data_IF_613168164658
#
_entry.id   IF_613168164658
#
_cell.length_a   1.000
_cell.length_b   1.000
_cell.length_c   1.000
_cell.angle_alpha   90.00
_cell.angle_beta   90.00
_cell.angle_gamma   90.00
#
_symmetry.space_group_name_H-M   'P 1'
#
loop_
_entity.id
_entity.type
_entity.pdbx_description
1 polymer ?
#
# COMPACT_ATOMS: atom_id res chain seq x y z
N UNK A 1 17.68 -37.40 -23.35
CA UNK A 1 18.30 -37.11 -24.58
C UNK A 1 19.06 -36.27 -25.02
N UNK A 2 20.74 -36.69 -25.25
CA UNK A 2 21.86 -35.30 -25.70
C UNK A 2 21.66 -34.30 -26.54
N UNK A 3 20.93 -33.41 -26.48
CA UNK A 3 21.22 -32.34 -26.98
C UNK A 3 21.67 -31.26 -26.76
N UNK A 4 22.93 -30.82 -27.43
CA UNK A 4 23.58 -29.91 -27.21
C UNK A 4 22.95 -28.63 -26.17
N UNK A 5 23.60 -27.93 -25.33
CA UNK A 5 22.48 -27.08 -23.75
C UNK A 5 23.05 -25.90 -25.16
N UNK A 6 21.65 -25.93 -26.02
CA UNK A 6 21.51 -24.67 -26.27
C UNK A 6 20.91 -23.56 -25.11
N UNK A 7 22.57 -22.35 -24.94
CA UNK A 7 22.19 -21.58 -24.50
C UNK A 7 20.71 -21.00 -23.92
N UNK A 8 20.16 -21.32 -22.39
CA UNK A 8 19.00 -20.46 -22.83
C UNK A 8 18.92 -19.10 -22.88
N UNK A 9 17.99 -18.82 -23.77
CA UNK A 9 18.28 -17.52 -24.12
C UNK A 9 17.01 -16.63 -22.92
N UNK A 10 17.44 -15.63 -22.38
CA UNK A 10 16.38 -14.66 -21.91
C UNK A 10 15.83 -13.69 -22.46
N UNK A 11 14.59 -13.45 -22.16
CA UNK A 11 13.64 -12.37 -23.09
C UNK A 11 12.79 -11.40 -21.79
N UNK A 12 12.84 -10.27 -21.89
CA UNK A 12 11.54 -9.15 -21.38
C UNK A 12 10.42 -9.70 -21.95
N UNK A 13 9.87 -10.09 -21.39
CA UNK A 13 8.01 -10.58 -21.40
C UNK A 13 7.25 -8.80 -21.68
N UNK A 14 6.38 -8.95 -22.56
CA UNK A 14 5.71 -7.65 -22.86
C UNK A 14 4.42 -7.61 -22.90
N UNK A 15 3.73 -8.73 -22.60
CA UNK A 15 2.53 -9.33 -22.82
C UNK A 15 2.31 -11.27 -22.91
N UNK A 16 1.30 -11.43 -22.44
CA UNK A 16 0.75 -12.72 -22.44
C UNK A 16 -0.55 -12.25 -23.91
N UNK A 17 -0.37 -13.49 -25.05
CA UNK A 17 -1.52 -13.45 -26.26
C UNK A 17 -2.90 -13.79 -25.55
N UNK A 18 -4.01 -12.80 -26.31
CA UNK A 18 -4.93 -13.41 -26.14
C UNK A 18 -5.72 -15.15 -26.85
N UNK A 19 -4.69 -15.33 -27.60
CA UNK A 19 -4.83 -16.70 -28.44
C UNK A 19 -4.14 -17.92 -27.72
N UNK A 20 -4.61 -19.19 -28.13
CA UNK A 20 -3.80 -19.91 -27.63
C UNK A 20 -2.71 -20.57 -28.44
N UNK A 21 -1.60 -20.98 -27.82
CA UNK A 21 -0.46 -21.64 -28.84
C UNK A 21 -0.84 -22.52 -30.28
N UNK A 22 -1.83 -22.73 -30.18
CA UNK A 22 -2.47 -23.56 -31.35
C UNK A 22 -3.20 -23.04 -32.64
N UNK A 23 -3.46 -21.73 -31.50
CA UNK A 23 -4.37 -20.93 -32.82
C UNK A 23 -3.67 -19.30 -33.07
N UNK A 24 -2.33 -19.32 -32.73
CA UNK A 24 -1.50 -18.78 -33.27
C UNK A 24 -0.52 -18.93 -33.98
N UNK A 25 -0.99 -18.39 -35.16
CA UNK A 25 -0.18 -18.38 -36.62
C UNK A 25 0.90 -17.76 -36.82
N UNK A 26 1.44 -17.72 -37.73
CA UNK A 26 2.75 -16.85 -38.22
C UNK A 26 3.28 -17.32 -39.50
N UNK A 27 4.04 -16.53 -39.98
CA UNK A 27 4.16 -16.81 -41.50
C UNK A 27 5.71 -17.53 -41.23
N UNK A 28 6.55 -18.39 -41.98
CA UNK A 28 7.89 -19.02 -41.80
C UNK A 28 8.33 -18.78 -43.28
N UNK A 29 9.50 -17.71 -43.43
CA UNK A 29 10.40 -17.75 -44.19
C UNK A 29 11.09 -18.82 -44.32
N UNK A 30 11.07 -19.67 -45.48
CA UNK A 30 11.76 -20.87 -45.56
C UNK A 30 13.65 -20.87 -45.78
N UNK A 31 14.66 -21.14 -44.65
CA UNK A 31 15.83 -20.67 -45.04
C UNK A 31 16.22 -21.22 -46.68
N UNK A 32 16.57 -20.45 -47.51
CA UNK A 32 17.12 -20.96 -48.51
C UNK A 32 18.20 -21.07 -48.52
N UNK A 33 18.20 -22.69 -49.20
CA UNK A 33 19.78 -22.90 -49.32
C UNK A 33 20.87 -22.30 -50.16
N UNK A 34 20.77 -21.10 -50.05
CA UNK A 34 21.84 -19.95 -51.21
C UNK A 34 21.45 -20.13 -52.68
N UNK A 35 19.74 -20.31 -52.85
CA UNK A 35 20.08 -19.61 -54.03
C UNK A 35 18.78 -18.79 -54.50
N UNK A 36 19.39 -17.49 -55.01
CA UNK A 36 19.33 -16.36 -55.01
C UNK A 36 17.83 -16.50 -56.25
N UNK A 37 17.06 -17.47 -57.07
CA UNK A 37 16.08 -17.23 -57.86
C UNK A 37 15.12 -18.14 -57.32
N UNK A 38 14.92 -18.89 -56.02
CA UNK A 38 13.86 -19.50 -55.83
C UNK A 38 12.97 -18.64 -54.96
N UNK A 39 11.68 -18.18 -55.76
CA UNK A 39 10.79 -17.64 -54.51
C UNK A 39 10.33 -18.77 -53.95
N UNK A 40 10.63 -18.98 -52.60
CA UNK A 40 9.83 -20.08 -51.56
C UNK A 40 9.10 -19.19 -51.00
N UNK A 41 7.81 -19.73 -51.20
CA UNK A 41 6.30 -19.71 -50.52
C UNK A 41 6.40 -19.05 -49.62
N UNK A 42 6.00 -18.45 -48.84
CA UNK A 42 5.73 -18.01 -47.18
C UNK A 42 5.10 -18.92 -46.61
N UNK A 43 5.24 -20.08 -45.99
CA UNK A 43 4.40 -21.11 -44.83
C UNK A 43 3.61 -20.31 -44.08
N UNK A 44 2.50 -20.24 -44.05
CA UNK A 44 1.58 -19.84 -42.26
C UNK A 44 1.72 -21.32 -41.87
N UNK A 45 2.59 -21.17 -40.32
CA UNK A 45 2.23 -22.29 -39.55
C UNK A 45 1.93 -22.04 -38.11
N UNK A 46 1.30 -22.53 -37.72
CA UNK A 46 0.45 -22.21 -36.02
C UNK A 46 2.28 -22.98 -35.22
N UNK A 47 1.98 -21.87 -33.91
CA UNK A 47 2.98 -22.91 -33.23
C UNK A 47 3.29 -24.10 -32.67
N UNK A 48 2.23 -24.93 -32.07
CA UNK A 48 2.63 -26.32 -32.44
C UNK A 48 2.86 -26.87 -33.07
N UNK A 49 2.56 -26.94 -34.23
CA UNK A 49 3.53 -27.53 -35.46
C UNK A 49 4.84 -26.89 -35.56
N UNK A 50 5.65 -25.75 -35.95
CA UNK A 50 6.58 -25.07 -36.25
C UNK A 50 7.02 -26.20 -34.85
N UNK A 51 7.25 -25.89 -33.24
CA UNK A 51 7.55 -26.42 -32.22
C UNK A 51 7.94 -28.03 -32.91
N UNK A 52 7.32 -28.60 -33.06
CA UNK A 52 6.87 -29.93 -33.50
C UNK A 52 8.09 -30.50 -34.54
N UNK A 53 8.15 -29.12 -35.62
CA UNK A 53 8.50 -29.38 -37.00
C UNK A 53 10.17 -29.13 -36.71
N UNK A 54 10.20 -28.08 -36.27
CA UNK A 54 11.82 -27.27 -36.00
C UNK A 54 12.75 -27.73 -34.83
N UNK A 55 11.92 -28.55 -33.52
CA UNK A 55 12.84 -28.99 -32.54
C UNK A 55 12.34 -29.96 -31.67
N UNK A 56 11.45 -31.04 -32.42
CA UNK A 56 10.91 -32.11 -31.91
C UNK A 56 10.27 -31.92 -30.76
N UNK A 57 9.67 -30.79 -29.96
CA UNK A 57 8.78 -30.43 -28.90
C UNK A 57 7.27 -30.67 -29.08
N UNK A 58 6.86 -31.61 -28.21
CA UNK A 58 5.28 -31.94 -28.21
C UNK A 58 5.35 -31.21 -27.24
N UNK A 59 4.02 -29.70 -27.66
CA UNK A 59 3.26 -29.19 -26.51
C UNK A 59 2.24 -29.68 -25.63
N UNK A 60 2.05 -29.76 -24.64
CA UNK A 60 1.22 -30.48 -23.40
C UNK A 60 0.11 -29.60 -23.39
N UNK A 61 -0.33 -28.28 -23.80
CA UNK A 61 -0.92 -27.18 -23.21
C UNK A 61 -1.07 -26.94 -24.70
N UNK A 62 -1.40 -27.07 -25.27
CA UNK A 62 -1.53 -26.09 -26.78
C UNK A 62 -3.21 -25.03 -26.59
N UNK A 63 -3.79 -25.39 -25.83
CA UNK A 63 -4.86 -24.17 -25.23
C UNK A 63 -4.48 -23.00 -24.33
N UNK A 64 -3.12 -23.09 -23.98
CA UNK A 64 -2.64 -22.00 -23.07
C UNK A 64 -2.21 -20.68 -23.61
N UNK A 65 -2.37 -19.50 -23.54
CA UNK A 65 -1.86 -18.51 -23.95
C UNK A 65 -0.43 -18.51 -24.12
N UNK A 66 0.09 -17.45 -25.11
CA UNK A 66 1.60 -17.50 -25.04
C UNK A 66 2.13 -16.36 -24.64
N UNK A 67 3.47 -16.75 -24.36
CA UNK A 67 4.35 -15.04 -24.07
C UNK A 67 5.27 -14.64 -25.14
N UNK A 68 4.61 -13.36 -24.99
CA UNK A 68 5.05 -11.94 -26.25
C UNK A 68 6.10 -11.74 -25.68
N UNK A 69 7.64 -11.78 -26.11
CA UNK A 69 8.71 -11.39 -25.56
C UNK A 69 9.73 -10.41 -26.08
N UNK A 70 8.78 -9.75 -27.48
CA UNK A 70 9.38 -8.91 -28.74
C UNK A 70 8.30 -8.74 -29.15
N UNK A 71 8.39 -7.49 -29.79
CA UNK A 71 7.51 -7.43 -31.03
C UNK A 71 7.17 -8.13 -32.04
N UNK A 72 8.24 -9.40 -32.18
CA UNK A 72 7.79 -10.22 -33.25
C UNK A 72 8.32 -11.74 -32.83
N UNK A 73 8.27 -12.46 -31.38
CA UNK A 73 8.43 -12.89 -30.98
C UNK A 73 7.81 -13.41 -29.92
N UNK A 74 7.28 -14.97 -30.34
CA UNK A 74 6.05 -15.56 -29.19
C UNK A 74 6.22 -16.87 -29.18
N UNK A 75 6.45 -17.45 -27.55
CA UNK A 75 6.69 -18.31 -27.21
C UNK A 75 5.32 -19.15 -26.53
N UNK A 76 5.45 -20.16 -26.70
CA UNK A 76 4.21 -21.34 -25.29
C UNK A 76 4.72 -20.90 -24.47
N UNK A 77 3.85 -21.09 -22.85
CA UNK A 77 4.09 -20.52 -22.36
C UNK A 77 4.64 -21.55 -21.63
N UNK A 78 4.38 -22.61 -21.14
CA UNK A 78 5.36 -24.03 -20.86
C UNK A 78 6.77 -24.15 -21.08
N UNK A 79 6.93 -23.37 -22.31
CA UNK A 79 8.31 -23.65 -22.27
C UNK A 79 9.03 -22.11 -22.27
N UNK A 80 8.44 -21.30 -21.17
CA UNK A 80 9.06 -20.45 -20.54
C UNK A 80 9.32 -20.80 -18.99
N UNK A 81 10.77 -20.43 -18.56
CA UNK A 81 10.64 -20.37 -17.29
C UNK A 81 11.19 -18.86 -16.56
N UNK A 82 10.21 -18.75 -15.41
CA UNK A 82 10.46 -17.33 -14.77
C UNK A 82 12.11 -17.22 -14.51
N UNK A 83 12.47 -16.60 -14.84
CA UNK A 83 14.01 -16.23 -13.98
C UNK A 83 13.90 -15.79 -12.53
N UNK A 84 14.51 -16.21 -11.90
CA UNK A 84 14.32 -16.08 -10.44
C UNK A 84 15.06 -14.82 -9.71
N UNK A 85 14.89 -14.78 -8.67
CA UNK A 85 15.81 -13.47 -8.35
C UNK A 85 15.13 -11.86 -8.74
N UNK A 86 14.29 -11.49 -9.83
CA UNK A 86 14.13 -10.58 -10.44
C UNK A 86 13.13 -9.43 -9.20
N UNK A 87 13.71 -8.41 -9.36
CA UNK A 87 12.78 -7.30 -8.54
C UNK A 87 11.16 -7.09 -9.47
N UNK A 88 10.69 -7.25 -8.08
CA UNK A 88 9.44 -6.32 -8.33
C UNK A 88 9.31 -4.74 -8.65
N UNK A 89 8.73 -4.59 -9.54
CA UNK A 89 8.70 -3.01 -9.80
C UNK A 89 7.36 -2.27 -9.52
N UNK A 90 6.30 -2.98 -9.63
CA UNK A 90 4.84 -2.73 -9.37
C UNK A 90 4.85 -2.53 -8.01
N UNK A 91 3.36 -1.94 -7.57
CA UNK A 91 2.98 -1.31 -5.92
C UNK A 91 2.82 -2.86 -5.68
N UNK A 92 3.19 -3.41 -4.33
CA UNK A 92 2.35 -4.59 -3.49
C UNK A 92 1.15 -4.26 -3.36
N UNK A 93 0.47 -5.19 -3.62
CA UNK A 93 -0.74 -5.29 -2.85
C UNK A 93 -0.66 -5.16 -1.32
N UNK A 94 -1.93 -5.77 -0.66
CA UNK A 94 -2.30 -5.37 0.86
C UNK A 94 -1.66 -6.68 1.71
N UNK A 95 -1.67 -7.73 1.02
CA UNK A 95 -1.37 -8.90 1.08
C UNK A 95 0.26 -8.91 1.34
N UNK A 96 0.46 -8.98 -0.14
CA UNK A 96 2.35 -8.60 -0.51
C UNK A 96 2.42 -7.39 0.54
N UNK A 97 2.04 -6.66 0.96
CA UNK A 97 2.83 -5.56 1.65
C UNK A 97 2.55 -6.27 3.31
N UNK A 98 1.72 -6.94 3.92
CA UNK A 98 1.39 -7.37 4.69
C UNK A 98 2.85 -9.17 5.06
N UNK A 99 3.04 -9.55 4.01
CA UNK A 99 3.81 -10.91 4.08
C UNK A 99 4.98 -10.46 4.07
N UNK A 100 5.31 -8.80 3.42
CA UNK A 100 6.84 -7.81 3.28
C UNK A 100 6.90 -7.20 4.65
N UNK A 101 5.91 -7.45 5.30
CA UNK A 101 6.84 -6.61 6.69
C UNK A 101 6.14 -7.42 7.50
N UNK A 102 5.60 -8.83 7.54
CA UNK A 102 6.77 -9.69 8.73
C UNK A 102 7.34 -10.31 8.59
N UNK A 103 8.13 -10.37 6.95
CA UNK A 103 9.53 -11.36 6.59
C UNK A 103 10.46 -9.86 7.11
N UNK A 104 10.22 -8.42 7.01
CA UNK A 104 11.42 -7.71 7.65
C UNK A 104 11.09 -7.53 8.94
N UNK A 105 10.43 -7.43 9.58
CA UNK A 105 10.35 -7.06 11.07
C UNK A 105 10.43 -8.43 11.62
N UNK A 106 11.78 -7.98 12.08
CA UNK A 106 12.86 -9.16 12.43
C UNK A 106 13.30 -8.75 14.09
N UNK A 107 13.39 -9.31 15.17
CA UNK A 107 14.09 -9.23 16.44
C UNK A 107 15.19 -8.88 15.84
N UNK A 108 15.84 -8.13 16.90
CA UNK A 108 17.69 -7.36 16.43
C UNK A 108 18.61 -8.45 16.38
N UNK A 109 18.36 -9.25 17.33
CA UNK A 109 19.38 -10.33 16.83
C UNK A 109 19.30 -11.41 15.91
N UNK A 110 18.05 -11.35 15.08
CA UNK A 110 17.68 -12.05 14.32
C UNK A 110 18.60 -11.32 12.65
N UNK A 111 18.22 -10.29 12.94
CA UNK A 111 18.41 -8.80 12.02
C UNK A 111 19.87 -9.12 11.58
N UNK A 112 20.93 -8.78 12.94
CA UNK A 112 22.05 -9.19 13.04
C UNK A 112 22.92 -10.24 12.36
N UNK A 113 22.19 -11.58 12.83
CA UNK A 113 22.68 -12.54 11.85
C UNK A 113 22.65 -12.79 10.37
N UNK A 114 21.78 -12.22 10.30
CA UNK A 114 21.06 -11.81 8.83
C UNK A 114 22.22 -11.29 7.96
N UNK A 115 22.24 -10.60 8.88
CA UNK A 115 23.36 -9.26 8.06
C UNK A 115 24.90 -10.16 8.31
N UNK A 116 25.19 -10.32 9.13
CA UNK A 116 26.61 -11.17 9.23
C UNK A 116 26.67 -12.78 7.98
N UNK A 117 25.55 -13.66 7.83
CA UNK A 117 25.32 -14.25 6.88
C UNK A 117 25.30 -13.55 5.19
N UNK A 118 24.87 -12.53 5.40
CA UNK A 118 24.82 -11.69 3.91
C UNK A 118 26.62 -11.34 3.78
N UNK A 119 26.81 -10.71 4.47
CA UNK A 119 28.23 -10.58 4.88
C UNK A 119 29.63 -11.99 4.48
N UNK A 120 29.14 -12.96 4.22
CA UNK A 120 29.61 -14.37 4.42
C UNK A 120 29.52 -14.46 3.00
N UNK A 121 27.93 -14.21 2.47
CA UNK A 121 27.74 -13.92 0.77
C UNK A 121 28.88 -13.47 -0.16
N UNK A 122 29.13 -12.15 0.39
CA UNK A 122 29.16 -10.98 -0.81
C UNK A 122 31.18 -11.48 -0.62
N UNK A 123 31.69 -11.94 0.35
CA UNK A 123 32.47 -12.16 0.35
C UNK A 123 33.56 -10.89 0.27
N UNK A 124 33.64 -9.86 0.78
CA UNK A 124 34.18 -8.80 0.59
C UNK A 124 35.90 -8.69 0.41
N UNK A 125 36.55 -9.63 0.85
CA UNK A 125 37.60 -9.85 1.57
C UNK A 125 38.73 -10.24 0.28
N UNK A 126 37.59 -11.24 -0.14
CA UNK A 126 37.98 -11.32 -2.17
C UNK A 126 37.70 -10.73 -2.97
N UNK A 127 37.35 -9.69 -2.82
CA UNK A 127 36.52 -8.39 -4.15
C UNK A 127 37.71 -7.63 -4.46
N UNK A 128 38.21 -7.94 -5.29
CA UNK A 128 39.38 -6.94 -6.34
C UNK A 128 39.31 -5.55 -6.47
N UNK A 129 38.37 -5.06 -6.63
CA UNK A 129 37.87 -3.69 -6.82
C UNK A 129 37.78 -2.88 -5.72
N UNK A 130 37.23 -3.76 -4.30
CA UNK A 130 37.64 -3.56 -2.95
C UNK A 130 39.23 -2.96 -2.81
N UNK A 131 40.10 -4.27 -2.79
CA UNK A 131 41.30 -3.88 -3.07
C UNK A 131 42.17 -2.82 -3.41
N UNK A 132 41.62 -2.50 -4.95
CA UNK A 132 42.25 -2.01 -6.11
C UNK A 132 41.77 -0.33 -4.92
N UNK A 133 40.49 0.25 -5.15
CA UNK A 133 40.46 1.03 -3.74
C UNK A 133 40.78 1.33 -2.46
N UNK A 134 41.76 0.58 -1.59
CA UNK A 134 41.65 0.17 -0.71
C UNK A 134 41.12 0.64 0.31
N UNK A 135 39.94 -0.46 0.10
CA UNK A 135 38.85 -0.52 0.92
C UNK A 135 39.03 -2.16 1.97
N UNK A 136 38.68 -1.91 3.32
CA UNK A 136 38.27 -2.97 4.03
C UNK A 136 37.15 -3.00 4.57
N UNK A 137 36.33 -4.22 4.51
CA UNK A 137 35.07 -4.00 5.47
C UNK A 137 35.42 -5.11 6.67
N UNK A 138 34.86 -4.63 7.92
CA UNK A 138 34.93 -5.59 8.95
C UNK A 138 33.49 -6.36 8.69
N UNK A 139 34.24 -7.75 9.55
CA UNK A 139 32.91 -8.86 10.03
C UNK A 139 32.16 -8.37 10.57
N UNK A 140 32.95 -7.75 11.75
CA UNK A 140 32.58 -7.39 13.17
C UNK A 140 31.67 -6.21 13.25
N UNK A 141 30.31 -6.02 13.91
CA UNK A 141 29.05 -5.20 13.71
C UNK A 141 29.98 -4.04 14.60
N UNK A 142 30.01 -2.99 14.28
CA UNK A 142 30.74 -1.78 15.33
C UNK A 142 30.00 -1.76 16.69
N UNK A 143 30.63 -1.27 17.60
CA UNK A 143 30.26 -1.02 18.79
C UNK A 143 30.49 0.21 19.52
N UNK A 144 29.53 1.00 19.79
CA UNK A 144 29.49 2.68 20.12
C UNK A 144 28.84 2.66 21.54
N UNK A 145 29.58 3.57 22.10
CA UNK A 145 28.98 3.92 23.08
C UNK A 145 27.42 4.91 23.14
N UNK A 146 26.43 4.39 24.27
CA UNK A 146 25.04 4.86 23.81
C UNK A 146 24.05 5.43 24.93
N UNK A 147 23.67 5.75 25.13
CA UNK A 147 22.72 6.09 27.01
C UNK A 147 21.49 5.65 25.93
N UNK A 148 20.53 5.28 26.88
CA UNK A 148 19.30 5.00 26.95
C UNK A 148 18.43 5.61 27.63
N UNK A 149 17.40 6.86 26.53
CA UNK A 149 16.71 7.62 27.40
C UNK A 149 15.68 7.31 28.19
N UNK A 150 15.17 8.10 29.65
CA UNK A 150 13.69 7.34 30.04
C UNK A 150 12.81 7.21 29.37
N UNK A 151 11.75 6.20 29.17
CA UNK A 151 10.37 6.82 28.98
C UNK A 151 10.08 7.68 28.97
N UNK A 152 9.06 8.35 28.13
CA UNK A 152 9.05 9.75 28.91
C UNK A 152 6.82 9.45 29.30
N UNK A 153 6.73 10.62 30.49
CA UNK A 153 5.39 9.99 30.82
C UNK A 153 4.59 11.17 29.86
N UNK A 154 3.53 9.98 29.15
CA UNK A 154 2.32 10.26 28.44
C UNK A 154 1.04 10.68 29.51
N UNK A 155 0.48 12.28 29.11
CA UNK A 155 -0.73 12.57 30.16
C UNK A 155 -1.63 12.85 29.25
N UNK A 156 -2.74 12.15 29.46
CA UNK A 156 -3.96 12.31 29.39
C UNK A 156 -5.35 12.95 30.13
N UNK A 157 -6.35 12.62 29.84
CA UNK A 157 -7.37 14.02 30.53
C UNK A 157 -7.27 13.51 32.19
N UNK A 158 -8.01 14.17 33.00
CA UNK A 158 -7.39 13.84 34.60
C UNK A 158 -8.94 13.01 35.01
N UNK A 159 -9.46 12.33 33.90
CA UNK A 159 -10.72 11.45 34.45
C UNK A 159 -10.11 10.67 33.48
N UNK A 160 -9.27 10.06 33.01
CA UNK A 160 -8.43 8.66 32.70
C UNK A 160 -8.28 7.86 33.66
N UNK A 161 -8.43 6.66 33.74
CA UNK A 161 -8.33 5.84 34.99
C UNK A 161 -6.73 5.99 35.28
N UNK A 162 -5.35 6.10 33.87
CA UNK A 162 -4.52 6.09 34.09
C UNK A 162 -3.66 7.60 33.81
N UNK A 163 -4.49 8.63 33.91
CA UNK A 163 -4.09 9.97 33.53
C UNK A 163 -2.58 10.19 32.99
N UNK A 164 -1.77 10.08 33.74
CA UNK A 164 0.14 10.11 34.11
C UNK A 164 0.57 8.58 33.08
N UNK A 165 1.13 7.87 32.24
CA UNK A 165 1.09 6.64 32.19
C UNK A 165 2.49 6.62 31.30
N UNK A 166 3.51 5.83 31.79
CA UNK A 166 4.73 5.48 31.36
C UNK A 166 4.91 4.85 30.35
N UNK A 167 5.00 4.62 29.48
CA UNK A 167 5.55 3.58 28.29
C UNK A 167 6.22 2.42 28.84
N UNK A 168 5.87 0.92 28.31
CA UNK A 168 6.90 0.08 27.80
C UNK A 168 7.04 -0.66 27.00
N UNK A 169 8.30 -0.02 25.97
CA UNK A 169 9.13 -1.08 25.06
C UNK A 169 7.63 -0.14 23.94
N UNK A 170 7.72 0.86 24.78
CA UNK A 170 7.43 2.01 23.41
C UNK A 170 6.02 1.76 22.61
N UNK A 171 4.80 0.98 23.34
CA UNK A 171 3.78 0.57 23.42
C UNK A 171 2.67 0.68 24.35
N UNK A 172 1.50 1.19 24.00
CA UNK A 172 0.36 1.00 25.10
C UNK A 172 -0.61 1.32 24.62
N UNK A 173 -1.99 1.39 24.94
CA UNK A 173 -3.38 0.88 24.57
C UNK A 173 -4.22 2.36 25.28
N UNK A 174 -4.95 2.27 24.53
CA UNK A 174 -6.50 4.07 24.93
C UNK A 174 -7.51 2.79 26.13
N UNK A 175 -7.22 1.91 26.33
CA UNK A 175 -8.66 1.29 27.18
C UNK A 175 -8.12 2.18 28.59
N UNK A 176 -10.02 2.81 28.83
CA UNK A 176 -9.72 3.73 30.02
C UNK A 176 -8.89 4.68 29.98
N UNK A 177 -8.96 5.47 28.69
CA UNK A 177 -8.01 6.68 28.67
C UNK A 177 -8.75 7.77 27.75
N UNK A 178 -8.96 9.03 27.87
CA UNK A 178 -9.66 9.98 27.77
C UNK A 178 -8.94 11.28 26.88
N UNK A 179 -8.68 10.98 26.07
CA UNK A 179 -7.74 12.45 25.03
C UNK A 179 -7.82 13.64 26.37
N UNK A 180 -6.48 14.28 25.63
CA UNK A 180 -6.63 15.82 26.83
C UNK A 180 -7.40 16.14 26.61
N UNK A 181 -7.75 16.65 25.40
CA UNK A 181 -8.79 17.75 24.84
C UNK A 181 -9.64 17.01 23.68
N UNK A 182 -10.45 16.65 24.12
CA UNK A 182 -11.62 16.22 23.25
C UNK A 182 -12.26 17.23 22.75
N UNK A 183 -13.10 16.69 21.23
CA UNK A 183 -13.83 17.87 20.28
C UNK A 183 -15.35 17.60 20.24
N UNK A 184 -16.07 18.89 19.63
CA UNK A 184 -17.21 18.21 19.38
C UNK A 184 -17.52 18.28 18.44
N UNK A 185 -18.31 17.32 17.72
CA UNK A 185 -18.58 16.80 16.29
C UNK A 185 -20.23 16.65 16.04
N UNK A 186 -20.50 17.95 15.96
CA UNK A 186 -21.95 17.99 15.83
C UNK A 186 -22.41 17.95 13.80
N UNK A 187 -21.66 18.50 12.82
CA UNK A 187 -22.20 18.34 12.19
C UNK A 187 -21.22 17.24 11.28
N UNK A 188 -21.55 16.43 10.85
CA UNK A 188 -20.93 15.79 9.51
C UNK A 188 -21.43 14.18 9.05
N UNK A 189 -20.75 13.40 8.10
CA UNK A 189 -21.65 13.16 6.86
C UNK A 189 -21.14 11.52 6.65
N UNK A 190 -21.62 10.63 6.27
CA UNK A 190 -21.18 9.51 6.10
C UNK A 190 -21.08 9.16 4.10
N UNK A 191 -19.80 9.04 3.62
CA UNK A 191 -19.98 9.03 1.80
C UNK A 191 -19.23 7.73 1.69
N UNK A 192 -19.82 6.49 1.60
CA UNK A 192 -19.71 5.15 0.63
C UNK A 192 -19.78 5.31 -0.66
N UNK A 193 -18.07 4.75 -1.08
CA UNK A 193 -17.77 4.66 -2.59
C UNK A 193 -17.97 3.57 -2.65
N UNK A 194 -19.23 3.06 -3.08
CA UNK A 194 -19.73 1.57 -2.94
C UNK A 194 -21.39 1.92 -3.60
N UNK A 195 -22.13 0.43 -3.71
CA UNK A 195 -23.26 -0.15 -3.48
C UNK A 195 -23.98 -0.21 -2.56
N UNK A 196 -25.36 0.01 -2.16
CA UNK A 196 -25.71 -0.89 -1.04
C UNK A 196 -25.58 -2.31 -1.05
N UNK A 197 -25.56 -2.73 -2.19
CA UNK A 197 -24.91 -4.71 -2.00
C UNK A 197 -23.61 -4.89 -1.48
N UNK A 198 -22.46 -3.84 -1.84
CA UNK A 198 -21.06 -3.96 -1.16
C UNK A 198 -21.49 -3.47 0.26
N UNK A 199 -21.93 -2.28 0.99
CA UNK A 199 -21.80 -1.89 2.01
C UNK A 199 -23.30 -1.86 2.42
N UNK A 200 -24.44 -2.70 3.05
CA UNK A 200 -25.59 -2.19 2.97
C UNK A 200 -25.80 -1.31 4.40
N UNK A 201 -26.91 -0.31 3.80
CA UNK A 201 -26.90 0.37 5.31
C UNK A 201 -26.84 0.02 6.72
N UNK A 202 -27.44 -1.27 6.89
CA UNK A 202 -27.66 -1.76 8.30
C UNK A 202 -25.87 -1.91 9.01
N UNK A 203 -25.04 -1.98 8.02
CA UNK A 203 -24.26 -2.51 8.25
C UNK A 203 -23.10 -0.91 8.42
N UNK A 204 -23.09 -0.01 7.77
CA UNK A 204 -23.26 1.17 7.62
C UNK A 204 -23.30 1.79 9.25
N UNK A 205 -24.85 1.73 9.74
CA UNK A 205 -25.07 2.30 10.73
C UNK A 205 -24.95 1.56 11.96
N UNK A 206 -24.33 0.00 11.60
CA UNK A 206 -23.53 -0.81 13.04
C UNK A 206 -21.87 -0.14 13.18
N UNK A 207 -21.59 0.28 11.87
CA UNK A 207 -20.12 1.17 12.18
C UNK A 207 -20.81 2.44 12.91
N UNK A 208 -21.16 2.70 12.43
CA UNK A 208 -21.67 4.43 12.61
C UNK A 208 -21.59 4.58 14.31
N UNK A 209 -22.73 3.64 14.98
CA UNK A 209 -23.03 3.39 16.80
C UNK A 209 -21.81 2.83 16.74
N UNK A 210 -20.84 2.20 16.61
CA UNK A 210 -19.64 2.10 17.15
C UNK A 210 -18.24 2.60 17.52
N UNK A 211 -18.57 3.61 16.34
CA UNK A 211 -17.66 4.99 16.41
C UNK A 211 -18.21 5.86 17.26
N UNK A 212 -19.51 6.29 17.51
CA UNK A 212 -19.90 7.03 17.89
C UNK A 212 -19.83 6.69 19.86
N UNK A 213 -20.02 5.98 19.95
CA UNK A 213 -19.37 4.88 20.94
C UNK A 213 -17.81 5.50 21.54
N UNK A 214 -16.98 4.69 20.87
CA UNK A 214 -15.57 4.62 20.76
C UNK A 214 -15.29 6.25 20.87
N UNK A 215 -15.81 7.30 20.23
CA UNK A 215 -15.46 8.67 20.34
C UNK A 215 -16.02 9.20 21.75
N UNK A 216 -17.28 9.16 22.15
CA UNK A 216 -17.67 9.37 23.42
C UNK A 216 -16.92 8.79 24.70
N UNK A 217 -16.61 7.24 24.90
CA UNK A 217 -15.57 7.03 25.49
C UNK A 217 -14.14 7.63 25.87
N UNK A 218 -13.61 8.10 24.43
CA UNK A 218 -12.20 8.35 24.48
C UNK A 218 -12.45 10.27 24.51
N UNK A 219 -13.84 10.51 24.85
CA UNK A 219 -13.71 11.87 25.82
C UNK A 219 -14.29 12.80 24.45
N UNK A 220 -14.19 12.66 22.92
CA UNK A 220 -15.30 13.05 22.01
C UNK A 220 -17.01 14.10 22.54
N UNK A 221 -17.33 14.55 22.17
CA UNK A 221 -18.52 14.99 22.34
C UNK A 221 -19.17 15.16 21.13
N UNK A 222 -20.34 13.67 20.86
CA UNK A 222 -20.83 13.37 19.38
C UNK A 222 -22.29 13.65 19.34
N UNK A 223 -22.92 15.01 19.11
CA UNK A 223 -24.19 15.45 19.29
C UNK A 223 -25.31 14.71 18.62
N UNK A 224 -24.89 14.99 17.03
CA UNK A 224 -25.47 14.27 16.06
C UNK A 224 -25.17 12.67 15.64
N UNK A 225 -26.23 12.06 16.14
CA UNK A 225 -26.13 10.23 16.60
C UNK A 225 -26.62 9.84 15.04
N UNK A 226 -27.19 10.63 13.89
CA UNK A 226 -27.51 10.01 12.96
C UNK A 226 -27.47 10.84 11.51
N UNK A 227 -25.90 10.93 11.57
CA UNK A 227 -25.33 11.60 10.41
C UNK A 227 -26.00 10.98 8.95
N UNK A 228 -26.32 11.87 8.29
CA UNK A 228 -26.51 11.35 6.27
C UNK A 228 -25.70 10.38 5.82
N UNK A 229 -26.21 9.76 5.27
CA UNK A 229 -25.30 8.29 4.55
C UNK A 229 -25.49 8.92 3.17
N UNK A 230 -24.58 8.57 2.77
CA UNK A 230 -25.09 8.89 1.12
C UNK A 230 -24.10 7.71 0.22
N UNK A 231 -24.54 7.09 -0.85
CA UNK A 231 -23.82 6.73 -1.89
C UNK A 231 -23.81 6.54 -2.84
N UNK A 232 -21.67 6.45 -3.77
CA UNK A 232 -21.58 6.82 -4.85
C UNK A 232 -21.01 5.81 -5.47
N UNK A 233 -20.52 6.21 -6.38
CA UNK A 233 -19.71 5.36 -7.83
C UNK A 233 -18.41 5.61 -7.43
N UNK A 234 -17.33 4.83 -7.10
CA UNK A 234 -16.34 4.92 -6.88
C UNK A 234 -14.99 5.48 -7.67
N UNK A 235 -15.82 4.92 -9.03
CA UNK A 235 -15.05 5.55 -10.30
C UNK A 235 -15.96 6.60 -11.63
N UNK A 236 -16.74 7.69 -10.38
CA UNK A 236 -17.61 8.55 -11.27
C UNK A 236 -16.81 10.07 -10.87
N UNK A 237 -17.45 10.94 -10.91
CA UNK A 237 -16.90 12.51 -11.02
C UNK A 237 -17.09 12.51 -9.17
N UNK A 238 -15.71 12.07 -8.42
CA UNK A 238 -15.77 12.25 -7.17
C UNK A 238 -15.49 13.65 -6.63
N UNK A 239 -15.21 14.89 -7.81
CA UNK A 239 -15.65 16.20 -6.83
C UNK A 239 -16.86 16.39 -6.78
N UNK A 240 -17.73 16.17 -8.03
CA UNK A 240 -19.17 16.36 -7.62
C UNK A 240 -19.72 15.45 -6.27
N UNK A 241 -19.74 14.20 -6.53
CA UNK A 241 -20.15 13.52 -5.30
C UNK A 241 -19.50 14.01 -3.45
N UNK A 242 -18.59 14.80 -3.84
CA UNK A 242 -18.00 15.13 -2.27
C UNK A 242 -18.93 16.25 -2.35
N UNK A 243 -19.14 17.40 -2.99
CA UNK A 243 -19.82 18.62 -3.60
C UNK A 243 -21.52 18.65 -2.92
N UNK A 244 -22.03 17.60 -3.48
CA UNK A 244 -23.39 17.04 -2.98
C UNK A 244 -23.30 16.29 -1.34
N UNK A 245 -22.53 15.72 -1.08
CA UNK A 245 -22.30 15.12 -0.06
C UNK A 245 -22.11 16.47 1.12
N UNK A 246 -21.32 16.78 1.17
CA UNK A 246 -21.13 18.48 1.98
C UNK A 246 -22.30 19.53 1.84
N UNK A 247 -23.35 19.37 0.97
CA UNK A 247 -24.31 20.19 1.02
C UNK A 247 -25.50 19.74 1.56
N UNK A 248 -25.90 18.16 1.44
CA UNK A 248 -26.54 17.25 2.37
C UNK A 248 -26.22 17.17 3.67
N UNK A 249 -25.06 17.01 4.03
CA UNK A 249 -24.71 17.30 5.58
C UNK A 249 -25.06 18.34 5.86
N UNK A 250 -24.45 19.40 5.57
CA UNK A 250 -25.05 20.91 6.04
C UNK A 250 -26.32 20.86 5.63
N UNK A 251 -27.34 20.69 4.94
CA UNK A 251 -28.25 21.03 5.04
C UNK A 251 -29.53 20.01 5.83
N UNK A 252 -28.67 19.08 6.43
CA UNK A 252 -29.46 18.25 7.27
C UNK A 252 -29.64 18.43 8.84
N UNK A 253 -28.05 19.19 8.77
CA UNK A 253 -27.91 19.82 10.43
C UNK A 253 -27.90 20.99 10.51
N UNK A 254 -28.09 22.26 9.54
CA UNK A 254 -28.50 23.21 9.77
C UNK A 254 -27.04 24.50 9.93
N UNK A 255 -25.84 23.91 9.43
CA UNK A 255 -24.33 24.20 9.62
C UNK A 255 -23.29 23.69 9.10
N UNK A 256 -22.41 24.35 8.59
CA UNK A 256 -21.40 23.58 8.20
C UNK A 256 -20.43 22.62 8.18
N UNK A 257 -20.15 21.39 7.65
CA UNK A 257 -20.09 20.32 7.81
C UNK A 257 -18.47 20.31 8.06
N UNK A 258 -18.38 20.07 9.29
CA UNK A 258 -17.05 19.50 10.48
C UNK A 258 -15.81 18.60 9.48
N UNK A 259 -16.86 17.36 9.03
CA UNK A 259 -16.23 16.33 8.79
C UNK A 259 -17.20 15.36 8.15
N UNK A 260 -16.19 14.72 6.70
CA UNK A 260 -16.54 14.02 5.67
C UNK A 260 -16.10 12.45 6.43
N UNK A 261 -16.99 11.36 6.34
CA UNK A 261 -16.35 10.15 6.50
C UNK A 261 -16.19 9.20 5.53
N UNK A 262 -15.40 8.67 5.08
CA UNK A 262 -15.43 8.28 3.62
C UNK A 262 -15.31 6.84 3.38
N UNK A 263 -15.69 6.01 3.45
CA UNK A 263 -15.96 4.40 3.28
C UNK A 263 -15.27 4.48 1.94
N UNK A 264 -14.38 3.32 1.87
CA UNK A 264 -13.96 3.26 0.84
C UNK A 264 -13.87 1.78 0.12
N UNK A 265 -13.94 1.47 -1.07
CA UNK A 265 -14.20 -0.18 -1.51
C UNK A 265 -12.73 -1.10 -1.03
N UNK A 266 -11.41 -0.54 -1.39
CA UNK A 266 -10.51 -0.61 -1.31
C UNK A 266 -9.62 0.08 -0.53
N UNK A 267 -8.04 -0.12 -0.61
CA UNK A 267 -7.00 0.42 -0.89
C UNK A 267 -6.00 1.54 -1.79
N UNK A 268 -7.31 1.25 -2.79
CA UNK A 268 -6.80 2.12 -4.19
C UNK A 268 -6.74 3.56 -4.11
N UNK A 269 -5.43 3.79 -4.52
CA UNK A 269 -4.39 5.21 -4.42
C UNK A 269 -5.66 6.02 -4.86
N UNK A 270 -5.66 6.38 -6.12
CA UNK A 270 -6.46 7.15 -7.01
C UNK A 270 -7.68 7.94 -6.40
N UNK A 271 -8.70 6.88 -5.78
CA UNK A 271 -9.74 7.18 -5.07
C UNK A 271 -9.35 8.18 -3.79
N UNK A 272 -8.31 7.36 -3.21
CA UNK A 272 -8.33 8.65 -1.62
C UNK A 272 -7.65 9.41 -2.63
N UNK A 273 -6.49 9.87 -3.26
CA UNK A 273 -5.77 10.30 -3.16
C UNK A 273 -6.79 11.66 -4.02
N UNK A 274 -7.78 11.63 -4.70
CA UNK A 274 -8.51 12.76 -4.99
C UNK A 274 -9.83 13.07 -4.10
N UNK A 275 -10.24 12.38 -2.90
CA UNK A 275 -10.76 12.48 -1.55
C UNK A 275 -9.80 13.62 -0.95
N UNK A 276 -8.74 13.18 -0.79
CA UNK A 276 -8.03 14.31 -0.05
C UNK A 276 -7.68 15.37 -1.09
N UNK A 277 -7.46 15.48 -1.86
CA UNK A 277 -7.34 16.67 -3.56
C UNK A 277 -8.82 17.34 -3.00
N UNK A 278 -10.01 16.91 -3.21
CA UNK A 278 -11.08 17.66 -3.41
C UNK A 278 -12.06 18.16 -1.93
N UNK A 279 -11.33 17.44 -0.57
CA UNK A 279 -11.46 17.87 0.71
C UNK A 279 -10.99 18.98 1.43
N UNK A 280 -9.59 18.87 1.10
CA UNK A 280 -8.62 19.18 1.50
C UNK A 280 -8.30 20.88 0.73
N UNK A 281 -8.90 20.96 -0.43
CA UNK A 281 -8.08 22.38 -1.48
C UNK A 281 -9.34 23.06 -2.22
N UNK A 282 -10.59 21.99 -2.57
CA UNK A 282 -11.74 22.46 -3.02
C UNK A 282 -12.75 22.51 -2.11
N UNK A 283 -13.23 22.25 -0.81
CA UNK A 283 -14.29 22.17 -0.21
C UNK A 283 -13.51 22.68 1.40
N UNK A 284 -12.29 22.14 1.52
CA UNK A 284 -12.00 23.01 3.16
C UNK A 284 -12.76 22.22 4.30
N UNK A 285 -13.11 21.30 4.21
CA UNK A 285 -13.29 20.06 4.97
C UNK A 285 -12.84 18.92 5.46
N UNK A 286 -12.55 18.66 6.83
CA UNK A 286 -11.32 17.39 7.02
C UNK A 286 -12.78 16.28 6.60
N UNK A 287 -11.39 15.23 6.31
CA UNK A 287 -12.02 14.14 5.93
C UNK A 287 -11.59 12.85 6.70
N UNK A 288 -12.45 11.89 7.02
CA UNK A 288 -11.72 10.40 7.57
C UNK A 288 -12.06 9.52 6.34
N UNK A 289 -10.94 8.86 5.74
CA UNK A 289 -10.81 7.66 5.24
C UNK A 289 -11.38 6.41 6.14
N UNK A 290 -12.13 5.21 5.65
CA UNK A 290 -12.07 3.93 5.87
C UNK A 290 -12.19 2.88 5.20
N UNK A 291 -11.91 1.89 5.24
CA UNK A 291 -12.12 0.90 4.36
C UNK A 291 -13.06 -0.06 4.87
N UNK A 292 -14.21 -0.45 3.68
CA UNK A 292 -15.47 -1.16 3.82
C UNK A 292 -15.31 -2.23 4.65
N UNK A 293 -14.64 -2.60 4.37
CA UNK A 293 -13.93 -4.46 5.47
C UNK A 293 -14.22 -3.83 6.70
N UNK A 294 -13.63 -2.97 7.43
CA UNK A 294 -13.97 -2.61 8.84
C UNK A 294 -15.35 -2.00 9.35
N UNK A 295 -16.25 -1.90 8.11
CA UNK A 295 -17.24 -1.84 8.76
C UNK A 295 -18.75 -3.32 8.91
N UNK A 296 -17.89 -4.37 8.34
CA UNK A 296 -18.68 -5.33 8.64
C UNK A 296 -18.37 -5.72 10.05
N UNK A 297 -17.44 -5.65 10.71
CA UNK A 297 -17.15 -6.08 11.87
C UNK A 297 -16.58 -4.86 12.62
N UNK A 298 -17.11 -3.64 13.13
CA UNK A 298 -16.40 -2.93 13.65
C UNK A 298 -15.65 -2.94 15.11
N UNK A 299 -14.19 -3.25 15.03
CA UNK A 299 -13.76 -3.88 16.29
C UNK A 299 -13.37 -2.38 17.34
N UNK A 300 -13.83 -2.28 18.22
CA UNK A 300 -13.61 -1.17 19.29
C UNK A 300 -12.22 -0.33 19.22
N UNK A 301 -10.95 -1.35 18.81
CA UNK A 301 -9.64 -0.59 18.94
C UNK A 301 -9.79 0.19 17.80
N UNK A 302 -10.32 -0.30 16.70
CA UNK A 302 -9.94 -0.10 15.38
C UNK A 302 -11.10 1.48 14.83
N UNK A 303 -12.40 1.51 16.17
CA UNK A 303 -13.08 2.95 16.28
C UNK A 303 -12.51 4.33 16.79
N UNK A 304 -11.76 3.54 18.13
CA UNK A 304 -10.79 4.08 19.26
C UNK A 304 -9.11 4.90 18.19
N UNK A 305 -8.78 4.46 17.52
CA UNK A 305 -7.56 4.59 16.59
C UNK A 305 -8.15 5.69 15.75
N UNK A 306 -9.43 5.66 15.04
CA UNK A 306 -10.31 6.52 14.14
C UNK A 306 -10.63 7.53 15.14
N UNK A 307 -11.24 7.51 15.97
CA UNK A 307 -11.35 8.70 17.05
C UNK A 307 -10.19 9.69 17.22
N UNK A 308 -8.73 9.51 17.75
CA UNK A 308 -7.42 9.88 17.40
C UNK A 308 -6.97 10.70 16.73
N UNK A 309 -7.67 10.24 15.34
CA UNK A 309 -7.43 10.91 13.83
C UNK A 309 -8.40 11.87 13.83
N UNK A 310 -9.54 11.94 14.19
CA UNK A 310 -10.70 12.57 13.89
C UNK A 310 -10.66 13.86 14.92
N UNK A 311 -10.69 13.54 16.32
CA UNK A 311 -9.60 14.53 17.27
C UNK A 311 -9.25 15.87 17.11
N UNK A 312 -7.71 14.88 16.20
CA UNK A 312 -6.79 16.18 15.87
C UNK A 312 -7.41 16.85 14.63
N UNK A 313 -7.68 16.58 13.75
CA UNK A 313 -8.30 17.26 12.43
C UNK A 313 -9.70 17.83 12.73
N UNK A 314 -10.09 17.96 13.98
CA UNK A 314 -11.37 19.07 14.28
C UNK A 314 -10.49 19.51 15.75
N UNK A 315 -8.90 19.98 15.62
CA UNK A 315 -8.35 20.48 16.60
C UNK A 315 -7.83 20.22 18.09
N UNK A 316 -8.57 19.16 18.02
CA UNK A 316 -8.31 18.84 19.70
C UNK A 316 -7.19 18.36 19.77
N UNK A 317 -7.37 17.96 21.08
CA UNK A 317 -4.96 17.51 21.55
C UNK A 317 -5.79 15.88 22.49
N UNK A 318 -4.88 14.75 21.72
CA UNK A 318 -4.77 13.39 21.89
C UNK A 318 -4.39 12.90 23.53
N UNK A 319 -3.21 13.82 23.76
CA UNK A 319 -2.11 13.53 24.67
C UNK A 319 -1.10 14.30 25.01
N UNK A 320 -0.53 14.77 25.53
CA UNK A 320 0.74 15.55 25.77
C UNK A 320 1.65 14.73 26.45
N UNK A 321 3.20 15.39 26.14
CA UNK A 321 4.03 14.88 27.25
C UNK A 321 4.21 15.90 28.77
N UNK A 322 4.60 15.33 29.77
CA UNK A 322 4.86 16.04 31.24
C UNK A 322 5.81 17.13 31.00
N UNK A 323 5.75 18.40 31.35
CA UNK A 323 6.45 19.56 30.67
C UNK A 323 7.55 19.51 31.31
N UNK A 324 8.03 18.92 32.23
CA UNK A 324 9.40 18.63 33.24
C UNK A 324 10.17 17.91 32.15
N UNK A 325 9.69 16.89 31.32
CA UNK A 325 10.23 16.11 30.14
C UNK A 325 11.50 16.98 28.97
N UNK A 326 10.42 18.11 29.04
CA UNK A 326 11.42 18.83 27.78
C UNK A 326 11.82 20.37 28.30
N UNK A 327 12.61 20.47 28.67
CA UNK A 327 13.58 21.22 29.67
C UNK A 327 13.49 22.69 28.38
N UNK A 328 14.27 21.84 27.31
CA UNK A 328 14.26 22.99 25.83
C UNK A 328 13.32 23.70 25.57
N UNK A 329 11.58 23.37 25.94
CA UNK A 329 10.31 24.23 26.17
C UNK A 329 10.07 25.09 26.79
N UNK A 330 11.30 25.53 27.91
CA UNK A 330 11.04 26.83 28.60
C UNK A 330 11.04 27.78 27.82
N UNK A 331 11.98 27.84 26.73
CA UNK A 331 12.03 29.12 26.14
C UNK A 331 11.45 28.98 24.85
N UNK A 332 10.93 30.30 24.00
CA UNK A 332 10.13 30.12 22.67
C UNK A 332 11.40 29.25 21.71
N UNK A 333 10.17 28.25 21.36
CA UNK A 333 11.00 27.13 20.31
C UNK A 333 10.07 26.91 19.50
N UNK A 334 10.54 26.82 18.21
CA UNK A 334 10.25 26.38 16.76
C UNK A 334 10.43 24.96 16.75
N UNK A 335 9.78 24.03 16.72
CA UNK A 335 10.22 22.31 16.07
C UNK A 335 9.41 22.41 14.74
N UNK A 336 10.43 22.11 13.53
CA UNK A 336 9.91 21.92 12.51
C UNK A 336 10.05 20.78 12.39
N UNK A 337 8.91 19.97 11.79
CA UNK A 337 8.89 18.34 11.09
C UNK A 337 8.43 18.75 9.23
N UNK A 338 9.50 17.83 8.94
CA UNK A 338 9.97 17.88 7.13
C UNK A 338 9.53 16.26 6.86
N UNK A 339 8.12 16.24 6.61
CA UNK A 339 8.73 14.48 5.35
C UNK A 339 8.02 14.62 4.01
N UNK A 340 8.56 13.59 3.10
CA UNK A 340 8.73 13.64 2.05
C UNK A 340 8.04 12.24 1.48
N UNK A 341 7.19 13.22 0.49
CA UNK A 341 6.35 12.04 -0.39
C UNK A 341 6.85 11.58 -1.81
N UNK A 342 7.15 10.28 -2.15
CA UNK A 342 7.77 10.11 -3.58
C UNK A 342 6.46 9.70 -4.76
N UNK A 343 6.45 9.99 -5.59
CA UNK A 343 5.82 9.50 -6.81
C UNK A 343 6.02 7.81 -6.74
N UNK A 344 4.65 7.36 -7.21
CA UNK A 344 4.61 6.13 -7.21
C UNK A 344 5.40 5.17 -8.22
N UNK A 345 6.25 4.28 -8.32
CA UNK A 345 6.96 3.55 -9.36
C UNK A 345 6.16 3.35 -10.47
N UNK A 346 6.89 4.19 -11.67
CA UNK A 346 6.52 4.00 -12.86
C UNK A 346 5.36 5.19 -13.22
N UNK A 347 5.22 6.44 -12.59
CA UNK A 347 5.08 7.42 -12.36
C UNK A 347 6.15 8.43 -12.50
N UNK A 348 6.26 9.71 -13.75
CA UNK A 348 6.92 10.85 -14.00
C UNK A 348 6.04 12.20 -13.71
N UNK A 349 6.47 12.65 -12.36
CA UNK A 349 5.80 13.74 -12.21
C UNK A 349 6.34 14.65 -13.55
N UNK A 350 4.96 14.90 -14.26
CA UNK A 350 5.19 16.39 -15.08
C UNK A 350 5.48 17.23 -14.14
N UNK A 351 6.62 18.25 -14.33
CA UNK A 351 6.88 18.87 -13.64
C UNK A 351 6.20 20.39 -14.06
#
# INVERSE_FOLDING_TARGET
VSHRERAKRSFKVFALTNTAAKDTKFKLQPRGNGDPAAQEEEIETDLVTYFKKAYNISLNFPMLPCVQAGKNITLPIELCSVIEGQRYMKKLDERQTADMIKFTSQPPHARANNIKDGLKILKYDDNEYLKEFGMKVSNEMVQIKARVLPPPTVCYHAQSRDANFVPRDGAWNLMNKKVTQGTTLGSWGIVVFGTERDCPLPQVNKFVRELIVSCTETGMTIPNKSPPVMYNNPHGDIENHLKNAWIQTGNAVKSQPQLLVCILPNTGVPLYAEIKRVTDTVLGVSSQCVQMKHTREPKKQYCSNICLKMNVKLGGVNQHLAMNMMPFLAKPTLVLGGDVSHPQPGQHLQA
#
